data_IF_241857021454
#
_entry.id   IF_241857021454
#
_cell.length_a   1.000
_cell.length_b   1.000
_cell.length_c   1.000
_cell.angle_alpha   90.00
_cell.angle_beta   90.00
_cell.angle_gamma   90.00
#
_symmetry.space_group_name_H-M   'P 1'
#
loop_
_entity.id
_entity.type
_entity.pdbx_description
1 polymer ?
#
# COMPACT_ATOMS: atom_id res chain seq x y z
N UNK A 1 18.83 6.42 -32.43
CA UNK A 1 17.07 6.64 -32.77
C UNK A 1 16.20 7.34 -31.58
N UNK A 2 16.33 8.64 -31.68
CA UNK A 2 15.38 9.48 -30.69
C UNK A 2 13.85 9.21 -30.33
N UNK A 3 13.66 7.90 -29.28
CA UNK A 3 12.04 8.22 -29.82
C UNK A 3 11.54 9.37 -29.05
N UNK A 4 10.56 9.35 -30.61
CA UNK A 4 9.79 10.77 -30.67
C UNK A 4 8.54 10.83 -29.37
N UNK A 5 8.33 11.36 -28.59
CA UNK A 5 7.80 11.37 -27.30
C UNK A 5 6.50 12.27 -27.66
N UNK A 6 5.19 11.53 -27.96
CA UNK A 6 4.29 12.15 -28.21
C UNK A 6 3.45 12.79 -27.13
N UNK A 7 3.95 13.96 -27.33
CA UNK A 7 3.80 15.05 -25.91
C UNK A 7 1.55 14.92 -25.84
N UNK A 8 1.59 14.28 -24.79
CA UNK A 8 0.17 14.18 -24.20
C UNK A 8 -0.44 15.20 -24.39
N UNK A 9 -1.81 15.44 -24.97
CA UNK A 9 -2.86 16.71 -24.77
C UNK A 9 -2.74 16.99 -23.59
N UNK A 10 -2.69 18.93 -22.96
CA UNK A 10 -2.23 19.27 -21.75
C UNK A 10 -3.49 18.95 -20.66
N UNK A 11 -5.60 18.94 -21.47
CA UNK A 11 -6.29 18.42 -20.65
C UNK A 11 -6.17 17.29 -20.76
N UNK A 12 -6.05 16.36 -21.09
CA UNK A 12 -5.76 14.99 -20.58
C UNK A 12 -4.94 14.82 -19.78
N UNK A 13 -3.73 15.31 -19.20
CA UNK A 13 -2.68 15.33 -18.64
C UNK A 13 -3.39 15.82 -17.25
N UNK A 14 -4.17 17.03 -16.96
CA UNK A 14 -4.82 17.52 -16.02
C UNK A 14 -5.74 16.63 -15.63
N UNK A 15 -6.45 16.07 -16.52
CA UNK A 15 -7.37 14.98 -15.93
C UNK A 15 -7.23 13.93 -15.18
N UNK A 16 -6.12 13.21 -15.76
CA UNK A 16 -5.06 12.55 -15.04
C UNK A 16 -4.48 12.61 -13.84
N UNK A 17 -4.42 14.17 -13.26
CA UNK A 17 -3.94 14.62 -12.60
C UNK A 17 -4.77 14.70 -11.16
N UNK A 18 -5.88 14.76 -11.80
CA UNK A 18 -7.39 14.95 -10.84
C UNK A 18 -7.72 13.90 -10.65
N UNK A 19 -7.50 12.61 -11.60
CA UNK A 19 -8.01 11.44 -11.08
C UNK A 19 -7.35 11.53 -10.21
N UNK A 20 -6.11 11.03 -9.89
CA UNK A 20 -4.81 10.82 -9.23
C UNK A 20 -5.29 11.61 -7.97
N UNK A 21 -5.45 12.46 -7.60
CA UNK A 21 -5.54 13.37 -6.46
C UNK A 21 -6.78 12.98 -6.33
N UNK A 22 -8.15 12.40 -6.81
CA UNK A 22 -9.71 11.26 -6.27
C UNK A 22 -10.53 12.94 -6.58
N UNK A 23 -10.30 14.27 -7.36
CA UNK A 23 -11.44 14.74 -7.54
C UNK A 23 -12.86 14.51 -7.15
N UNK A 24 -13.70 14.99 -6.20
CA UNK A 24 -15.04 14.73 -6.25
C UNK A 24 -16.04 14.57 -7.56
N UNK A 25 -15.78 15.30 -8.35
CA UNK A 25 -16.76 15.57 -9.72
C UNK A 25 -16.32 15.02 -10.80
N UNK A 26 -15.04 13.82 -10.73
CA UNK A 26 -14.33 13.34 -12.05
C UNK A 26 -15.15 12.91 -12.99
N UNK A 27 -15.87 11.95 -12.39
CA UNK A 27 -17.40 11.17 -13.23
C UNK A 27 -17.78 11.95 -13.76
N UNK A 28 -18.35 13.07 -13.45
CA UNK A 28 -19.21 13.72 -14.31
C UNK A 28 -18.87 14.48 -15.48
N UNK A 29 -20.66 14.30 -16.23
CA UNK A 29 -20.04 14.14 -18.30
C UNK A 29 -19.29 15.64 -18.38
N UNK A 30 -19.34 16.68 -17.16
CA UNK A 30 -18.67 18.37 -16.96
C UNK A 30 -17.13 17.46 -17.37
N UNK A 31 -16.86 16.58 -17.13
CA UNK A 31 -14.71 16.79 -17.15
C UNK A 31 -14.37 16.08 -18.22
N UNK A 32 -14.79 16.50 -19.26
CA UNK A 32 -14.01 15.44 -21.01
C UNK A 32 -12.49 16.52 -21.33
N UNK A 33 -12.24 15.84 -22.26
CA UNK A 33 -11.16 16.33 -23.33
C UNK A 33 -10.99 18.23 -23.27
N UNK A 34 -12.15 18.29 -23.55
CA UNK A 34 -12.85 19.83 -24.01
C UNK A 34 -13.01 20.76 -22.77
N UNK A 35 -12.49 20.16 -21.03
CA UNK A 35 -13.20 21.15 -20.09
C UNK A 35 -12.66 22.67 -19.71
N UNK A 36 -11.85 22.77 -20.86
CA UNK A 36 -11.61 24.09 -21.02
C UNK A 36 -11.69 24.90 -22.54
N UNK A 37 -11.80 24.23 -23.16
CA UNK A 37 -11.68 24.42 -24.92
C UNK A 37 -13.09 25.24 -24.97
N UNK A 38 -12.46 26.48 -25.31
CA UNK A 38 -13.79 27.85 -25.54
C UNK A 38 -14.26 27.76 -26.95
N UNK A 39 -13.98 26.59 -27.94
CA UNK A 39 -15.08 26.55 -28.96
C UNK A 39 -15.73 25.49 -28.73
N UNK A 40 -16.09 24.95 -28.03
CA UNK A 40 -17.50 23.81 -27.10
C UNK A 40 -17.75 23.97 -25.99
N UNK A 41 -16.99 24.88 -25.24
CA UNK A 41 -17.81 25.09 -23.80
C UNK A 41 -18.16 26.68 -23.73
N UNK A 42 -19.35 27.03 -23.48
CA UNK A 42 -19.49 28.68 -22.88
C UNK A 42 -18.21 29.44 -21.65
N UNK A 43 -18.26 30.27 -21.80
CA UNK A 43 -17.30 31.01 -20.57
C UNK A 43 -17.56 30.62 -19.13
N UNK A 44 -19.19 30.82 -19.31
CA UNK A 44 -19.37 30.51 -17.74
C UNK A 44 -19.32 29.21 -17.11
N UNK A 45 -19.59 28.28 -18.16
CA UNK A 45 -19.01 26.57 -17.15
C UNK A 45 -17.78 26.95 -16.86
N UNK A 46 -17.00 27.38 -17.98
CA UNK A 46 -15.61 27.23 -17.89
C UNK A 46 -15.10 28.17 -17.02
N UNK A 47 -15.46 29.00 -16.82
CA UNK A 47 -15.57 29.37 -15.25
C UNK A 47 -15.65 28.94 -13.97
N UNK A 48 -17.39 28.47 -13.87
CA UNK A 48 -16.94 28.03 -12.55
C UNK A 48 -16.24 26.87 -12.41
N UNK A 49 -15.68 26.08 -13.64
CA UNK A 49 -15.17 24.77 -13.42
C UNK A 49 -13.72 25.36 -12.98
N UNK A 50 -13.36 26.71 -13.48
CA UNK A 50 -12.02 26.27 -12.90
C UNK A 50 -12.00 27.20 -11.27
N UNK A 51 -13.06 27.76 -10.90
CA UNK A 51 -12.88 27.97 -9.20
C UNK A 51 -13.39 27.41 -8.60
N UNK A 52 -13.86 26.07 -9.13
CA UNK A 52 -14.21 24.64 -8.40
C UNK A 52 -13.00 23.73 -8.31
N UNK A 53 -12.16 23.73 -9.38
CA UNK A 53 -10.98 23.08 -9.46
C UNK A 53 -9.72 23.71 -8.50
N UNK A 54 -9.66 24.98 -8.88
CA UNK A 54 -8.53 26.45 -8.39
C UNK A 54 -8.96 25.53 -6.64
N UNK A 55 -10.59 26.07 -6.43
CA UNK A 55 -10.60 26.25 -4.98
C UNK A 55 -9.95 24.95 -4.05
N UNK A 56 -10.36 23.66 -4.91
CA UNK A 56 -10.14 21.83 -4.69
C UNK A 56 -8.68 21.59 -3.93
N UNK A 57 -7.92 22.63 -5.40
CA UNK A 57 -6.29 22.43 -5.34
C UNK A 57 -5.54 22.57 -4.28
N UNK A 58 -6.12 24.21 -4.12
CA UNK A 58 -5.97 24.95 -3.43
C UNK A 58 -6.45 24.74 -1.70
N UNK A 59 -6.93 23.93 -2.14
CA UNK A 59 -7.67 23.00 -0.05
C UNK A 59 -6.44 22.12 -0.40
N UNK A 60 -6.42 20.97 -1.29
CA UNK A 60 -5.54 20.23 -0.70
C UNK A 60 -3.84 20.34 -0.02
N UNK A 61 -3.68 22.08 -1.07
CA UNK A 61 -2.34 22.21 -0.42
C UNK A 61 -2.27 22.75 1.06
N UNK A 62 -3.05 23.91 0.90
CA UNK A 62 -3.29 24.76 2.51
C UNK A 62 -4.44 23.87 3.84
N UNK A 63 -5.10 22.92 3.36
CA UNK A 63 -6.20 22.67 3.81
C UNK A 63 -6.95 23.46 4.74
N UNK A 64 -7.10 23.43 5.99
CA UNK A 64 -8.23 24.58 6.49
C UNK A 64 -8.13 26.13 6.40
N UNK A 65 -6.67 26.13 5.87
CA UNK A 65 -6.45 27.52 5.10
C UNK A 65 -6.80 28.14 3.98
N UNK A 66 -7.34 27.02 3.25
CA UNK A 66 -7.86 27.40 1.18
C UNK A 66 -9.27 28.53 2.04
N UNK A 67 -9.54 28.54 2.83
CA UNK A 67 -11.35 29.41 3.36
C UNK A 67 -10.50 30.46 3.06
N UNK A 68 -9.26 30.89 3.95
CA UNK A 68 -8.33 32.18 4.29
C UNK A 68 -8.47 32.96 2.71
N UNK A 69 -7.51 32.23 1.91
CA UNK A 69 -6.83 32.53 0.98
C UNK A 69 -8.07 33.06 -0.08
N UNK A 70 -8.95 32.09 -0.39
CA UNK A 70 -10.16 32.07 -1.17
C UNK A 70 -11.31 32.42 -0.56
N UNK A 71 -11.66 33.40 0.31
CA UNK A 71 -12.75 33.66 0.90
C UNK A 71 -13.62 34.11 0.25
N UNK A 72 -13.87 33.91 -0.31
CA UNK A 72 -15.01 34.73 -1.65
C UNK A 72 -15.78 33.26 -2.45
N UNK A 73 -14.91 32.20 -2.01
CA UNK A 73 -15.54 31.14 -2.72
C UNK A 73 -16.89 30.28 -1.73
N UNK A 74 -18.17 29.40 -2.14
CA UNK A 74 -18.45 29.31 -3.81
C UNK A 74 -19.05 31.34 -3.80
N UNK A 75 -18.19 31.50 -5.63
CA UNK A 75 -19.12 32.84 -6.24
C UNK A 75 -20.40 32.69 -6.75
N UNK A 76 -20.80 33.39 -5.86
CA UNK A 76 -22.50 33.54 -6.14
C UNK A 76 -22.41 35.00 -7.57
N UNK A 77 -22.04 35.80 -7.31
CA UNK A 77 -22.16 37.28 -7.96
C UNK A 77 -21.41 36.88 -8.97
N UNK A 78 -20.98 37.64 -10.26
CA UNK A 78 -20.41 38.06 -11.43
C UNK A 78 -19.31 38.97 -10.14
N UNK A 79 -19.22 39.96 -9.38
CA UNK A 79 -17.98 40.35 -8.88
C UNK A 79 -17.18 39.60 -7.77
N UNK A 80 -17.62 38.57 -7.51
CA UNK A 80 -16.81 37.90 -6.36
C UNK A 80 -15.97 36.69 -7.00
N UNK A 81 -16.65 36.21 -8.65
CA UNK A 81 -15.40 36.21 -9.48
C UNK A 81 -14.65 36.47 -9.86
N UNK A 82 -14.63 37.96 -9.43
CA UNK A 82 -13.33 39.00 -9.98
C UNK A 82 -12.61 39.25 -9.05
N UNK A 83 -12.79 39.02 -8.02
CA UNK A 83 -12.26 39.47 -6.06
C UNK A 83 -11.67 37.69 -6.16
N UNK A 84 -12.27 36.72 -6.31
CA UNK A 84 -11.46 35.28 -6.17
C UNK A 84 -10.95 35.18 -7.86
N UNK A 85 -10.59 35.43 -8.68
CA UNK A 85 -9.80 35.91 -10.00
C UNK A 85 -8.47 36.58 -8.90
N UNK A 86 -8.61 37.46 -8.76
CA UNK A 86 -7.56 38.38 -8.16
C UNK A 86 -6.61 37.66 -7.19
N UNK A 87 -7.37 36.86 -5.92
CA UNK A 87 -7.01 36.36 -5.04
C UNK A 87 -5.77 35.21 -5.27
N UNK A 88 -6.29 34.36 -5.96
CA UNK A 88 -6.15 33.28 -6.49
C UNK A 88 -4.95 33.68 -7.87
N UNK A 89 -4.82 34.42 -8.56
CA UNK A 89 -3.55 34.93 -8.86
C UNK A 89 -2.63 35.57 -8.33
N UNK A 90 -2.69 35.90 -7.34
CA UNK A 90 -1.75 36.36 -6.38
C UNK A 90 -1.53 35.60 -5.54
N UNK A 91 -1.96 34.18 -5.16
CA UNK A 91 -1.80 33.07 -4.54
C UNK A 91 -0.81 32.17 -5.41
N UNK A 92 -1.11 32.08 -6.77
CA UNK A 92 -0.56 31.36 -7.35
C UNK A 92 0.88 31.79 -7.72
N UNK A 93 1.09 33.23 -8.00
CA UNK A 93 2.31 33.88 -8.48
C UNK A 93 2.82 34.06 -6.94
N UNK A 94 2.34 34.02 -6.13
CA UNK A 94 2.99 33.49 -4.23
C UNK A 94 3.97 32.10 -4.48
N UNK A 95 2.80 31.35 -4.78
CA UNK A 95 3.09 29.62 -4.83
C UNK A 95 4.43 29.48 -6.09
N UNK A 96 4.49 30.04 -7.50
CA UNK A 96 5.61 29.65 -8.04
C UNK A 96 6.83 30.61 -7.49
N UNK A 97 7.00 31.79 -6.87
CA UNK A 97 8.19 32.21 -6.13
C UNK A 97 8.41 31.38 -4.97
N UNK A 98 7.78 31.21 -4.08
CA UNK A 98 8.36 30.40 -3.05
C UNK A 98 9.05 28.90 -3.67
N UNK A 99 8.37 28.56 -5.08
CA UNK A 99 9.02 27.21 -5.44
C UNK A 99 10.25 27.27 -6.47
N UNK A 100 10.13 28.62 -6.67
CA UNK A 100 11.60 28.74 -7.40
C UNK A 100 13.04 29.02 -6.44
N UNK A 101 12.15 29.60 -5.29
CA UNK A 101 13.39 30.10 -4.46
C UNK A 101 13.69 28.86 -3.53
N UNK A 102 12.92 28.06 -3.62
CA UNK A 102 13.11 26.79 -2.89
C UNK A 102 14.41 25.93 -3.75
N UNK A 103 14.34 26.16 -4.66
CA UNK A 103 15.57 25.75 -5.59
C UNK A 103 15.56 24.31 -5.92
N UNK A 104 14.74 23.69 -5.52
CA UNK A 104 14.46 22.25 -5.29
C UNK A 104 14.11 21.95 -7.36
N UNK A 105 15.19 20.77 -7.64
CA UNK A 105 15.39 20.32 -8.85
C UNK A 105 13.88 19.97 -9.20
N UNK A 106 12.96 19.40 -8.60
CA UNK A 106 11.57 19.35 -7.94
C UNK A 106 10.71 20.39 -9.22
N UNK A 107 11.04 21.71 -8.67
CA UNK A 107 10.24 23.36 -9.12
C UNK A 107 10.13 23.41 -10.71
N UNK A 108 10.71 22.58 -11.60
CA UNK A 108 10.92 22.74 -12.78
C UNK A 108 9.67 23.09 -13.77
N UNK A 109 8.19 22.43 -13.14
CA UNK A 109 7.60 23.29 -13.63
C UNK A 109 6.49 24.25 -13.66
N UNK A 110 7.44 25.20 -12.53
CA UNK A 110 6.97 26.53 -12.48
C UNK A 110 8.09 27.38 -13.29
N UNK A 111 8.75 26.99 -14.16
CA UNK A 111 9.56 27.73 -14.95
C UNK A 111 9.04 28.67 -16.16
N UNK A 112 8.34 28.08 -16.67
CA UNK A 112 7.44 28.28 -18.03
C UNK A 112 6.28 28.42 -17.92
N UNK A 113 5.96 28.47 -16.78
CA UNK A 113 4.56 29.64 -16.36
C UNK A 113 4.03 30.93 -15.92
N UNK A 114 3.87 31.65 -16.87
CA UNK A 114 3.52 32.74 -16.48
C UNK A 114 2.14 32.87 -15.73
N UNK A 115 1.86 33.78 -14.74
CA UNK A 115 0.92 34.22 -13.70
C UNK A 115 0.51 34.95 -14.03
N UNK A 116 -0.80 35.22 -15.05
CA UNK A 116 -1.22 36.77 -15.39
C UNK A 116 -2.66 37.04 -15.09
N UNK A 117 -3.54 37.23 -14.82
CA UNK A 117 -4.83 37.90 -14.67
C UNK A 117 -5.88 37.29 -16.25
N UNK A 118 -5.51 38.04 -17.04
CA UNK A 118 -6.01 37.64 -18.16
C UNK A 118 -6.15 36.04 -18.49
N UNK A 119 -5.36 35.52 -18.15
CA UNK A 119 -5.48 34.11 -18.23
C UNK A 119 -6.53 33.57 -17.68
N UNK A 120 -6.49 33.69 -16.39
CA UNK A 120 -7.59 33.56 -15.33
C UNK A 120 -8.70 33.93 -15.80
N UNK A 121 -9.69 35.05 -16.60
CA UNK A 121 -10.27 35.83 -17.45
C UNK A 121 -11.09 34.64 -18.03
N UNK A 122 -10.09 34.67 -18.85
CA UNK A 122 -9.99 33.91 -20.34
C UNK A 122 -10.82 32.42 -20.21
N UNK A 123 -10.06 31.52 -18.80
CA UNK A 123 -10.18 30.21 -18.54
C UNK A 123 -9.99 28.94 -19.99
N UNK A 124 -9.23 29.86 -21.16
CA UNK A 124 -9.13 28.44 -22.19
C UNK A 124 -7.68 28.73 -22.46
N UNK A 125 -7.22 27.98 -23.40
CA UNK A 125 -5.66 27.66 -24.34
C UNK A 125 -4.70 27.41 -23.57
N UNK A 126 -3.53 27.18 -24.32
CA UNK A 126 -2.54 26.32 -23.43
C UNK A 126 -1.55 27.42 -22.21
N UNK A 127 -1.63 28.41 -22.22
CA UNK A 127 -1.01 29.17 -21.06
C UNK A 127 -1.80 28.74 -19.91
N UNK A 128 -3.04 29.12 -19.56
CA UNK A 128 -4.05 28.81 -18.58
C UNK A 128 -4.05 27.39 -18.56
N UNK A 129 -4.25 26.33 -19.19
CA UNK A 129 -3.65 25.37 -18.92
C UNK A 129 -2.67 24.57 -18.04
N UNK A 130 -1.16 24.89 -18.78
CA UNK A 130 -0.28 24.76 -17.77
C UNK A 130 0.03 25.27 -16.53
N UNK A 131 -0.89 26.52 -16.68
CA UNK A 131 -0.87 27.03 -14.96
C UNK A 131 -1.73 26.40 -14.23
N UNK A 132 -2.71 25.91 -14.20
CA UNK A 132 -3.30 25.15 -13.37
C UNK A 132 -2.96 23.48 -13.32
N UNK A 133 -2.21 22.72 -14.59
CA UNK A 133 -1.35 21.67 -14.34
C UNK A 133 -0.05 21.89 -13.46
N UNK A 134 0.45 22.98 -13.59
CA UNK A 134 1.48 23.41 -12.71
C UNK A 134 1.33 23.57 -10.96
N UNK A 135 0.14 23.96 -10.85
CA UNK A 135 -0.78 23.88 -9.78
C UNK A 135 -1.30 22.29 -9.50
N UNK A 136 -1.65 21.52 -10.19
CA UNK A 136 -1.93 20.36 -9.77
C UNK A 136 -0.62 19.32 -9.54
N UNK A 137 0.08 19.53 -10.25
CA UNK A 137 1.37 18.98 -9.83
C UNK A 137 2.65 19.14 -8.81
N UNK A 138 2.14 20.69 -8.22
CA UNK A 138 2.92 20.93 -7.29
C UNK A 138 2.07 20.64 -5.83
N UNK A 139 0.43 19.95 -5.71
CA UNK A 139 -0.34 19.13 -5.39
C UNK A 139 0.26 17.72 -5.00
N UNK A 140 0.44 17.37 -5.98
CA UNK A 140 0.99 15.75 -5.87
C UNK A 140 2.35 15.36 -5.44
N UNK A 141 3.09 16.63 -5.60
CA UNK A 141 4.36 16.78 -5.20
C UNK A 141 4.41 16.71 -3.69
N UNK A 142 3.62 17.62 -3.37
CA UNK A 142 3.38 17.85 -2.07
C UNK A 142 2.79 16.80 -0.98
N UNK A 143 2.02 16.43 -1.68
CA UNK A 143 1.50 14.99 -1.42
C UNK A 143 1.99 13.70 -1.10
N UNK A 144 3.12 13.64 -2.00
CA UNK A 144 4.05 12.53 -1.84
C UNK A 144 5.00 12.65 -0.77
N UNK A 145 5.75 14.20 -0.86
CA UNK A 145 6.76 14.73 -0.19
C UNK A 145 6.53 14.37 1.25
N UNK A 146 5.33 14.99 1.79
CA UNK A 146 4.91 15.00 3.32
C UNK A 146 4.54 13.35 4.05
N UNK A 147 4.92 12.13 2.97
CA UNK A 147 4.44 11.15 3.15
C UNK A 147 6.12 9.93 3.52
N UNK A 148 6.84 10.90 2.70
CA UNK A 148 8.20 10.17 2.38
C UNK A 148 9.34 11.09 3.10
N UNK A 149 9.95 10.67 4.07
CA UNK A 149 10.80 11.49 4.69
C UNK A 149 11.93 10.99 4.15
N UNK A 150 12.58 10.53 3.20
CA UNK A 150 13.79 10.49 1.99
C UNK A 150 12.89 10.57 0.64
N UNK A 151 13.24 11.76 0.06
CA UNK A 151 12.90 12.13 -0.99
C UNK A 151 14.00 12.01 -2.04
N UNK A 152 14.99 10.83 -1.74
CA UNK A 152 15.68 10.63 -2.68
C UNK A 152 15.02 9.66 -3.99
N UNK A 153 14.29 9.94 -4.48
CA UNK A 153 14.06 9.44 -6.07
C UNK A 153 13.28 8.04 -6.00
N UNK A 154 11.93 8.21 -5.35
CA UNK A 154 10.91 7.27 -5.84
C UNK A 154 10.16 7.51 -6.87
N UNK A 155 11.12 6.96 -7.72
CA UNK A 155 10.85 6.78 -9.01
C UNK A 155 9.28 6.06 -8.97
N UNK A 156 8.64 7.01 -10.34
CA UNK A 156 7.38 6.73 -10.48
C UNK A 156 7.19 5.15 -10.70
N UNK A 157 8.12 4.30 -11.35
CA UNK A 157 8.42 3.01 -11.40
C UNK A 157 7.72 2.05 -10.22
N UNK A 158 8.55 2.69 -9.00
CA UNK A 158 8.30 2.11 -8.13
C UNK A 158 6.70 1.83 -7.48
N UNK A 159 5.60 3.23 -7.52
CA UNK A 159 4.33 3.42 -7.34
C UNK A 159 4.02 2.47 -8.25
N UNK A 160 4.63 2.95 -9.73
CA UNK A 160 3.67 1.56 -11.10
C UNK A 160 4.07 -0.29 -10.55
N UNK A 161 5.29 -0.16 -10.38
CA UNK A 161 5.07 -1.78 -9.50
C UNK A 161 4.25 -2.00 -8.34
N UNK A 162 4.04 -1.11 -7.45
CA UNK A 162 3.44 -1.63 -6.40
C UNK A 162 2.00 -1.61 -6.44
N UNK A 163 1.00 -0.79 -7.33
CA UNK A 163 -0.13 -0.83 -8.16
C UNK A 163 -0.41 -1.92 -8.74
N UNK A 164 0.56 -2.23 -9.36
CA UNK A 164 0.75 -3.37 -10.22
C UNK A 164 0.62 -4.91 -9.77
N UNK A 165 1.83 -4.96 -8.72
CA UNK A 165 1.87 -5.63 -7.61
C UNK A 165 0.30 -6.02 -6.91
N UNK A 166 -0.27 -5.12 -6.38
CA UNK A 166 -1.73 -4.98 -5.82
C UNK A 166 -2.95 -5.68 -6.34
N UNK A 167 -2.74 -5.05 -8.15
CA UNK A 167 -3.41 -5.63 -8.92
C UNK A 167 -3.65 -7.22 -9.19
N UNK A 168 -2.20 -7.80 -9.32
CA UNK A 168 -2.02 -9.22 -9.63
C UNK A 168 -2.75 -9.80 -8.46
N UNK A 169 -2.60 -9.58 -6.85
CA UNK A 169 -2.74 -10.50 -5.71
C UNK A 169 -4.12 -9.99 -5.72
N UNK A 170 -4.94 -9.05 -6.04
CA UNK A 170 -6.63 -8.89 -6.27
C UNK A 170 -7.00 -9.90 -7.09
N UNK A 171 -6.11 -10.20 -8.56
CA UNK A 171 -6.97 -10.78 -9.93
C UNK A 171 -6.65 -12.38 -9.21
N UNK A 172 -5.84 -12.45 -8.54
CA UNK A 172 -5.01 -13.64 -7.65
C UNK A 172 -6.76 -14.18 -6.89
N UNK A 173 -6.80 -13.35 -5.89
CA UNK A 173 -8.03 -13.69 -5.08
C UNK A 173 -9.63 -13.50 -5.65
N UNK A 174 -9.31 -13.02 -6.81
CA UNK A 174 -10.50 -12.92 -7.90
C UNK A 174 -10.74 -14.25 -8.14
N UNK A 175 -9.93 -14.87 -8.80
CA UNK A 175 -9.80 -16.06 -9.40
C UNK A 175 -10.03 -16.84 -8.88
N UNK A 176 -9.41 -17.57 -7.33
CA UNK A 176 -9.84 -18.10 -6.24
C UNK A 176 -11.22 -18.24 -6.45
N UNK A 177 -12.12 -17.18 -5.93
CA UNK A 177 -13.36 -16.97 -5.67
C UNK A 177 -14.22 -17.31 -7.22
N UNK A 178 -13.63 -17.24 -8.50
CA UNK A 178 -14.03 -17.83 -9.68
C UNK A 178 -14.22 -19.02 -9.53
N UNK A 179 -12.90 -19.76 -9.11
CA UNK A 179 -13.14 -21.10 -9.05
C UNK A 179 -13.99 -22.29 -7.95
N UNK A 180 -13.98 -21.43 -6.82
CA UNK A 180 -14.47 -21.83 -5.84
C UNK A 180 -16.23 -21.92 -6.26
N UNK A 181 -17.10 -20.64 -7.19
CA UNK A 181 -17.93 -20.60 -7.81
C UNK A 181 -18.54 -21.53 -8.43
N UNK A 182 -17.63 -21.54 -9.57
CA UNK A 182 -17.41 -23.34 -10.24
C UNK A 182 -18.14 -24.45 -9.82
N UNK A 183 -16.95 -24.56 -8.48
CA UNK A 183 -16.54 -25.86 -7.93
C UNK A 183 -18.28 -25.84 -6.95
N UNK A 184 -18.87 -24.80 -6.78
CA UNK A 184 -20.34 -24.81 -6.46
C UNK A 184 -21.13 -25.27 -6.69
N UNK A 185 -21.54 -24.73 -8.11
CA UNK A 185 -21.87 -25.23 -9.58
C UNK A 185 -21.66 -26.31 -10.03
N UNK A 186 -20.74 -26.91 -9.84
CA UNK A 186 -20.63 -28.53 -10.51
C UNK A 186 -21.27 -29.53 -9.34
N UNK A 187 -20.57 -29.36 -7.70
CA UNK A 187 -21.58 -29.78 -7.13
C UNK A 187 -22.95 -29.52 -6.69
N UNK A 188 -23.68 -28.86 -7.21
CA UNK A 188 -24.97 -28.17 -7.28
C UNK A 188 -25.54 -29.23 -8.42
N UNK A 189 -25.36 -29.18 -9.62
CA UNK A 189 -25.18 -29.87 -10.42
C UNK A 189 -24.82 -31.55 -10.56
N UNK A 190 -24.45 -31.65 -9.81
CA UNK A 190 -23.62 -33.10 -9.48
C UNK A 190 -25.09 -33.58 -8.37
N UNK A 191 -25.40 -32.72 -7.60
CA UNK A 191 -26.46 -33.06 -6.49
C UNK A 191 -28.05 -33.22 -7.04
N UNK A 192 -28.22 -32.75 -8.29
CA UNK A 192 -29.31 -32.58 -9.54
C UNK A 192 -29.37 -33.84 -10.10
N UNK A 193 -27.91 -34.22 -10.61
CA UNK A 193 -28.05 -35.45 -11.42
C UNK A 193 -27.98 -36.58 -10.67
N UNK A 194 -27.60 -36.47 -9.18
CA UNK A 194 -27.48 -38.02 -8.63
C UNK A 194 -28.97 -38.23 -8.40
N UNK A 195 -30.11 -37.29 -8.29
CA UNK A 195 -31.44 -37.39 -7.87
C UNK A 195 -31.95 -38.52 -8.44
N UNK A 196 -31.62 -39.38 -9.23
CA UNK A 196 -32.20 -40.59 -9.76
C UNK A 196 -32.46 -41.82 -8.53
N UNK A 197 -32.67 -41.70 -7.81
CA UNK A 197 -33.23 -42.22 -6.49
C UNK A 197 -33.45 -41.34 -5.56
N UNK A 198 -34.94 -40.85 -4.74
CA UNK A 198 -35.65 -39.71 -3.86
C UNK A 198 -34.61 -40.40 -2.90
N UNK A 199 -33.42 -40.18 -2.70
CA UNK A 199 -32.70 -40.47 -0.86
C UNK A 199 -32.91 -38.92 -0.34
N UNK A 200 -34.22 -38.90 0.00
CA UNK A 200 -34.19 -37.52 0.70
C UNK A 200 -33.02 -37.70 1.74
N UNK A 201 -32.62 -36.62 1.78
CA UNK A 201 -31.59 -36.47 2.80
C UNK A 201 -32.34 -36.46 4.48
N UNK A 202 -31.92 -37.48 5.10
CA UNK A 202 -32.02 -37.68 6.46
C UNK A 202 -32.10 -36.27 7.20
N UNK A 203 -31.90 -35.32 6.63
CA UNK A 203 -31.91 -34.31 7.50
C UNK A 203 -32.64 -33.08 6.38
N UNK A 204 -33.75 -33.58 5.85
CA UNK A 204 -34.44 -32.44 4.25
C UNK A 204 -35.49 -32.00 5.56
N UNK A 205 -35.98 -32.30 6.43
CA UNK A 205 -37.16 -32.15 7.54
C UNK A 205 -36.59 -30.75 8.35
N UNK A 206 -35.58 -30.73 8.38
CA UNK A 206 -34.47 -29.68 8.89
C UNK A 206 -34.40 -28.51 8.37
N UNK A 207 -34.77 -27.54 9.88
CA UNK A 207 -34.27 -25.76 9.17
C UNK A 207 -32.65 -25.92 9.09
N UNK A 208 -32.41 -24.85 7.89
CA UNK A 208 -30.86 -24.29 8.18
C UNK A 208 -29.98 -24.10 9.15
N UNK A 209 -31.02 -23.06 10.10
CA UNK A 209 -30.89 -22.75 11.35
C UNK A 209 -30.45 -23.65 12.33
N UNK A 210 -31.39 -25.07 12.33
CA UNK A 210 -31.30 -26.09 12.61
C UNK A 210 -30.10 -26.82 12.37
N UNK A 211 -29.73 -27.27 11.36
CA UNK A 211 -28.71 -27.84 10.83
C UNK A 211 -27.01 -27.10 11.22
N UNK A 212 -26.98 -25.85 11.11
CA UNK A 212 -26.59 -24.83 11.97
C UNK A 212 -26.10 -25.31 13.02
N UNK A 213 -26.97 -25.18 13.91
CA UNK A 213 -26.97 -25.97 15.07
C UNK A 213 -26.56 -26.84 15.88
N UNK A 214 -26.98 -28.20 14.73
CA UNK A 214 -26.34 -29.34 15.17
C UNK A 214 -24.99 -29.69 14.22
N UNK A 215 -24.40 -29.03 13.82
CA UNK A 215 -23.35 -28.89 13.37
C UNK A 215 -22.29 -28.27 14.43
N UNK A 216 -22.56 -27.23 15.07
CA UNK A 216 -21.81 -26.46 16.19
C UNK A 216 -21.78 -27.35 17.25
N UNK A 217 -23.13 -27.87 17.85
CA UNK A 217 -22.99 -28.74 18.81
C UNK A 217 -22.33 -30.09 18.47
N UNK A 218 -22.26 -30.67 17.16
CA UNK A 218 -21.43 -31.70 17.07
C UNK A 218 -19.79 -31.14 16.82
N UNK A 219 -19.41 -30.45 16.30
CA UNK A 219 -17.97 -29.62 16.80
C UNK A 219 -17.59 -29.73 18.05
N UNK A 220 -18.40 -29.05 18.61
CA UNK A 220 -18.23 -28.83 20.40
C UNK A 220 -17.82 -30.03 21.24
N UNK A 221 -18.85 -31.19 20.56
CA UNK A 221 -19.02 -32.48 21.16
C UNK A 221 -17.48 -32.98 20.87
N UNK A 222 -17.11 -33.12 19.72
CA UNK A 222 -15.93 -33.43 18.73
C UNK A 222 -14.54 -32.78 20.44
N UNK A 223 -14.57 -31.51 20.29
CA UNK A 223 -13.75 -30.68 21.33
C UNK A 223 -13.78 -31.00 22.53
N UNK A 224 -14.86 -31.26 23.26
CA UNK A 224 -14.69 -32.03 24.34
C UNK A 224 -14.42 -33.43 24.72
N UNK A 225 -14.91 -34.28 23.54
CA UNK A 225 -13.88 -35.45 23.80
C UNK A 225 -12.94 -35.96 23.16
N UNK A 226 -12.01 -35.42 22.33
CA UNK A 226 -10.98 -35.61 22.02
C UNK A 226 -9.88 -34.32 22.02
N UNK A 227 -10.00 -32.83 22.14
CA UNK A 227 -9.08 -32.11 22.29
C UNK A 227 -9.24 -31.56 23.87
N UNK A 228 -9.83 -31.81 24.54
CA UNK A 228 -10.56 -30.83 25.80
C UNK A 228 -11.00 -29.39 25.34
N UNK A 229 -11.52 -28.54 26.30
CA UNK A 229 -11.78 -27.34 26.49
C UNK A 229 -11.06 -26.67 26.27
N UNK A 230 -9.58 -26.42 24.85
CA UNK A 230 -8.38 -25.69 24.98
C UNK A 230 -9.35 -25.12 23.55
N UNK A 231 -9.33 -23.42 23.80
CA UNK A 231 -9.33 -22.64 22.55
C UNK A 231 -8.40 -22.80 21.65
N UNK A 232 -7.23 -23.21 21.71
CA UNK A 232 -6.12 -23.85 20.72
C UNK A 232 -6.64 -25.00 19.97
N UNK A 233 -7.25 -25.74 20.64
CA UNK A 233 -7.87 -26.59 19.37
C UNK A 233 -9.33 -26.42 18.79
N UNK A 234 -9.79 -25.26 19.35
CA UNK A 234 -11.08 -24.90 18.82
C UNK A 234 -10.24 -24.13 17.48
N UNK A 235 -9.21 -23.72 17.88
CA UNK A 235 -8.45 -22.52 16.41
C UNK A 235 -8.11 -23.26 15.13
N UNK A 236 -7.51 -24.43 15.65
CA UNK A 236 -6.82 -25.59 14.81
C UNK A 236 -7.56 -26.01 13.87
N UNK A 237 -8.83 -26.54 14.29
CA UNK A 237 -10.03 -26.97 13.77
C UNK A 237 -10.76 -26.06 12.88
N UNK A 238 -10.82 -24.93 13.43
CA UNK A 238 -11.14 -24.24 12.37
C UNK A 238 -10.18 -23.63 11.28
N UNK A 239 -8.88 -23.66 11.92
CA UNK A 239 -8.25 -23.53 10.66
C UNK A 239 -7.67 -24.53 9.53
N UNK A 240 -8.40 -25.91 9.75
CA UNK A 240 -8.14 -27.30 9.03
C UNK A 240 -9.75 -27.15 8.19
N UNK A 241 -10.73 -26.58 8.84
CA UNK A 241 -11.98 -26.72 7.75
C UNK A 241 -11.86 -25.25 6.86
N UNK A 242 -10.90 -24.74 7.31
CA UNK A 242 -11.12 -23.01 6.78
C UNK A 242 -10.67 -23.63 5.07
N UNK A 243 -9.68 -24.26 4.77
CA UNK A 243 -9.53 -24.63 3.27
C UNK A 243 -10.21 -25.67 2.92
N UNK A 244 -11.48 -26.14 3.08
CA UNK A 244 -12.64 -26.96 3.31
C UNK A 244 -13.56 -26.01 1.99
N UNK A 245 -13.61 -24.31 2.35
CA UNK A 245 -14.74 -23.65 2.17
C UNK A 245 -15.92 -23.50 3.43
N UNK A 246 -15.79 -24.20 4.14
CA UNK A 246 -16.94 -23.99 5.46
C UNK A 246 -16.25 -22.94 6.43
N UNK A 247 -16.78 -22.10 6.11
CA UNK A 247 -16.51 -21.10 6.91
C UNK A 247 -17.51 -21.30 8.42
N UNK A 248 -16.78 -21.09 9.62
CA UNK A 248 -17.89 -21.13 10.89
C UNK A 248 -18.02 -19.70 10.89
N UNK A 249 -19.24 -19.12 11.20
CA UNK A 249 -19.66 -17.80 11.84
C UNK A 249 -19.73 -18.25 13.22
N UNK A 250 -18.92 -18.17 14.17
CA UNK A 250 -18.87 -18.07 15.31
C UNK A 250 -19.76 -17.44 15.89
N UNK A 251 -19.81 -16.21 15.69
CA UNK A 251 -20.86 -14.91 16.44
C UNK A 251 -21.45 -14.11 15.02
N UNK A 252 -22.77 -13.90 14.85
CA UNK A 252 -23.17 -13.26 13.77
C UNK A 252 -22.73 -11.84 13.53
N UNK A 253 -22.05 -11.56 13.76
CA UNK A 253 -21.42 -10.14 13.40
C UNK A 253 -19.86 -9.75 13.21
N UNK A 254 -19.63 -10.13 11.91
CA UNK A 254 -17.94 -10.35 11.40
C UNK A 254 -18.34 -10.00 9.70
N UNK A 255 -17.84 -8.95 9.20
CA UNK A 255 -17.49 -8.79 8.13
C UNK A 255 -16.63 -9.76 7.60
N UNK A 256 -16.60 -9.72 6.23
CA UNK A 256 -16.03 -10.79 5.51
C UNK A 256 -14.49 -9.79 5.46
N UNK A 257 -13.39 -10.61 6.51
CA UNK A 257 -12.26 -10.17 6.66
C UNK A 257 -11.84 -11.30 5.96
N UNK A 258 -11.42 -10.79 4.99
CA UNK A 258 -9.97 -11.83 3.77
C UNK A 258 -8.82 -11.68 4.82
N UNK A 259 -8.55 -12.57 5.70
CA UNK A 259 -7.73 -12.21 6.85
C UNK A 259 -6.74 -13.08 6.78
N UNK A 260 -5.95 -13.15 5.29
CA UNK A 260 -5.11 -14.55 5.01
C UNK A 260 -4.70 -13.32 4.04
N UNK A 261 -3.08 -12.19 4.12
CA UNK A 261 -2.26 -11.97 3.43
C UNK A 261 -1.62 -13.27 2.36
N UNK A 262 -2.16 -13.07 1.27
CA UNK A 262 -1.51 -14.41 0.69
C UNK A 262 0.21 -14.39 1.10
N UNK A 263 0.80 -15.17 1.03
CA UNK A 263 2.45 -14.99 1.26
C UNK A 263 2.85 -14.37 0.51
N UNK A 264 3.36 -13.10 0.60
CA UNK A 264 4.09 -11.82 -0.26
C UNK A 264 5.18 -12.48 -0.36
N UNK A 265 5.53 -13.31 -2.05
CA UNK A 265 6.43 -14.06 -2.64
C UNK A 265 6.67 -12.54 -3.59
N UNK A 266 7.22 -11.50 -3.30
CA UNK A 266 8.00 -10.80 -3.85
C UNK A 266 8.51 -11.38 -4.53
N UNK A 267 8.24 -11.35 -5.96
CA UNK A 267 9.39 -11.64 -6.89
C UNK A 267 10.04 -10.35 -6.83
N UNK A 268 11.46 -10.63 -7.11
CA UNK A 268 11.75 -8.85 -7.30
C UNK A 268 11.96 -8.76 -8.56
N UNK A 269 11.15 -7.83 -9.25
CA UNK A 269 11.11 -7.38 -10.88
C UNK A 269 12.12 -6.31 -10.56
N UNK A 270 13.07 -6.43 -11.59
CA UNK A 270 14.53 -6.01 -11.66
C UNK A 270 13.61 -4.24 -12.50
N UNK A 271 14.08 -3.26 -11.78
CA UNK A 271 13.48 -1.91 -11.97
C UNK A 271 13.79 -1.87 -13.75
N UNK A 272 12.40 -1.98 -14.45
CA UNK A 272 13.20 -1.79 -15.89
C UNK A 272 13.19 -0.39 -16.10
N UNK A 273 14.16 0.28 -17.16
CA UNK A 273 14.54 1.25 -17.61
C UNK A 273 13.51 2.41 -17.96
N UNK A 274 13.28 3.43 -17.65
CA UNK A 274 12.06 4.13 -17.56
C UNK A 274 11.07 4.31 -19.08
N UNK A 275 12.38 4.21 -20.05
CA UNK A 275 11.60 4.47 -21.47
C UNK A 275 10.92 3.02 -21.71
N UNK A 276 11.58 1.84 -21.82
CA UNK A 276 10.59 1.05 -21.82
C UNK A 276 9.40 1.19 -21.04
N UNK A 277 9.04 1.31 -19.42
CA UNK A 277 8.33 1.44 -19.32
C UNK A 277 6.96 2.86 -19.78
N UNK A 278 7.39 3.11 -19.80
CA UNK A 278 6.59 4.49 -20.57
C UNK A 278 6.09 3.83 -22.10
N UNK A 279 6.78 3.10 -23.09
CA UNK A 279 6.13 2.45 -24.32
C UNK A 279 5.33 1.37 -24.53
N UNK A 280 5.30 0.80 -22.98
CA UNK A 280 3.58 -0.22 -22.82
C UNK A 280 3.03 0.40 -21.89
N UNK A 281 2.94 1.52 -21.68
CA UNK A 281 2.19 1.98 -20.54
C UNK A 281 0.96 2.26 -20.95
N UNK A 282 0.73 2.86 -22.10
CA UNK A 282 -1.10 2.79 -22.45
C UNK A 282 -1.75 1.72 -22.90
N UNK A 283 -0.84 0.35 -22.69
CA UNK A 283 -1.78 -1.18 -22.80
C UNK A 283 -1.55 -1.31 -21.46
N UNK A 284 -0.53 -0.80 -21.07
CA UNK A 284 -0.70 -1.28 -18.60
C UNK A 284 -2.02 -0.54 -18.30
N UNK A 285 -1.90 0.28 -18.42
CA UNK A 285 -2.67 1.51 -18.05
C UNK A 285 -4.54 0.63 -18.53
N UNK A 286 -4.47 0.74 -19.63
CA UNK A 286 -5.47 -0.25 -20.15
C UNK A 286 -6.07 -1.16 -19.47
N UNK A 287 -5.27 -2.20 -19.42
CA UNK A 287 -5.19 -3.31 -18.12
C UNK A 287 -5.78 -3.12 -17.05
N UNK A 288 -5.32 -2.42 -16.24
CA UNK A 288 -5.48 -1.37 -15.07
C UNK A 288 -6.65 -1.16 -15.12
N UNK A 289 -7.27 -0.74 -15.93
CA UNK A 289 -8.80 0.05 -15.88
C UNK A 289 -9.64 -1.14 -16.27
N UNK A 290 -9.70 -2.71 -16.84
CA UNK A 290 -10.17 -3.77 -16.42
C UNK A 290 -10.41 -4.12 -15.46
N UNK A 291 -11.98 -4.37 -15.42
CA UNK A 291 -12.13 -4.93 -13.81
C UNK A 291 -11.56 -6.40 -13.18
N UNK A 292 -11.42 -6.27 -11.98
CA UNK A 292 -10.58 -7.30 -11.62
C UNK A 292 -10.66 -8.91 -11.59
N UNK A 293 -12.22 -9.30 -12.01
CA UNK A 293 -12.97 -9.94 -12.21
C UNK A 293 -12.84 -10.42 -13.81
N UNK A 294 -12.85 -9.54 -14.57
CA UNK A 294 -13.07 -10.22 -16.36
C UNK A 294 -10.97 -10.10 -16.42
N UNK A 295 -10.36 -10.14 -15.56
CA UNK A 295 -8.67 -9.89 -15.73
C UNK A 295 -8.61 -11.65 -14.82
N UNK A 296 -9.44 -11.95 -14.08
CA UNK A 296 -9.26 -13.53 -13.45
C UNK A 296 -9.91 -14.34 -14.97
N UNK A 297 -11.26 -13.78 -15.15
CA UNK A 297 -12.36 -14.91 -15.77
C UNK A 297 -11.18 -14.95 -17.27
N UNK A 298 -10.26 -14.01 -17.61
CA UNK A 298 -9.32 -13.96 -18.59
C UNK A 298 -8.38 -15.00 -18.55
N UNK A 299 -7.67 -14.93 -17.32
CA UNK A 299 -6.72 -16.14 -17.19
C UNK A 299 -7.18 -17.26 -16.64
N UNK A 300 -8.21 -17.65 -16.15
CA UNK A 300 -9.26 -18.69 -16.11
C UNK A 300 -9.45 -19.68 -17.27
N UNK A 301 -10.17 -18.64 -18.38
CA UNK A 301 -10.33 -18.52 -19.67
C UNK A 301 -8.65 -19.49 -20.66
N UNK A 302 -7.95 -18.62 -20.10
CA UNK A 302 -6.69 -19.14 -21.07
C UNK A 302 -5.93 -20.43 -19.97
N UNK A 303 -6.69 -20.21 -19.48
CA UNK A 303 -6.03 -22.11 -18.71
C UNK A 303 -6.76 -23.41 -19.05
N UNK A 304 -8.17 -22.65 -19.64
CA UNK A 304 -8.88 -24.07 -20.07
C UNK A 304 -8.03 -24.32 -21.09
N UNK A 305 -7.97 -26.00 -21.51
CA UNK A 305 -7.14 -26.45 -22.82
C UNK A 305 -8.03 -26.69 -23.64
N UNK A 306 -7.64 -25.94 -24.88
CA UNK A 306 -8.33 -25.57 -26.29
C UNK A 306 -9.05 -27.07 -26.49
N UNK A 307 -10.06 -27.10 -26.84
CA UNK A 307 -11.22 -28.09 -26.84
C UNK A 307 -10.50 -28.75 -28.59
N UNK A 308 -9.80 -29.54 -28.33
CA UNK A 308 -9.12 -30.07 -29.61
C UNK A 308 -9.97 -31.70 -29.80
N UNK A 309 -10.43 -32.30 -30.71
CA UNK A 309 -10.48 -33.62 -30.65
C UNK A 309 -9.43 -33.83 -31.20
N UNK A 310 -9.24 -35.22 -29.93
CA UNK A 310 -8.63 -36.70 -29.96
C UNK A 310 -8.09 -37.14 -28.67
N UNK A 311 -9.02 -37.95 -28.48
CA UNK A 311 -8.65 -38.23 -26.76
C UNK A 311 -7.56 -38.94 -26.17
N UNK A 312 -6.60 -39.29 -27.02
CA UNK A 312 -5.45 -40.55 -26.59
C UNK A 312 -3.88 -39.41 -26.07
N UNK A 313 -3.91 -38.52 -26.18
CA UNK A 313 -3.11 -37.70 -25.92
C UNK A 313 -2.77 -36.94 -24.53
N UNK A 314 -4.05 -36.71 -24.32
CA UNK A 314 -4.66 -35.56 -22.83
C UNK A 314 -3.87 -36.27 -21.37
N UNK A 315 -3.67 -37.67 -21.40
CA UNK A 315 -3.11 -38.18 -19.82
C UNK A 315 -1.28 -38.17 -20.07
N UNK A 316 -0.76 -37.85 -21.09
CA UNK A 316 0.58 -37.45 -20.83
C UNK A 316 0.83 -35.98 -20.81
N UNK A 317 0.40 -35.41 -21.24
CA UNK A 317 -0.18 -33.87 -20.58
C UNK A 317 0.14 -33.59 -19.61
N UNK A 318 -0.88 -34.28 -19.17
CA UNK A 318 -1.52 -34.26 -16.90
C UNK A 318 -0.42 -35.00 -16.50
N UNK A 319 0.60 -36.22 -17.08
CA UNK A 319 1.41 -36.34 -15.87
C UNK A 319 2.53 -35.45 -16.34
N UNK A 320 3.03 -35.17 -17.63
CA UNK A 320 4.15 -34.24 -17.82
C UNK A 320 4.12 -32.87 -16.87
N UNK A 321 2.80 -32.05 -16.70
CA UNK A 321 2.04 -30.86 -15.99
C UNK A 321 2.40 -31.73 -14.61
N UNK A 322 2.12 -32.56 -13.82
CA UNK A 322 2.05 -32.92 -12.66
C UNK A 322 3.58 -33.21 -11.94
N UNK A 323 4.65 -33.52 -13.16
CA UNK A 323 6.15 -33.86 -12.79
C UNK A 323 6.60 -32.57 -12.79
N UNK A 324 6.00 -31.56 -13.60
CA UNK A 324 7.15 -30.16 -13.36
C UNK A 324 6.29 -29.68 -12.37
N UNK A 325 4.91 -29.65 -11.71
CA UNK A 325 4.80 -29.19 -10.36
C UNK A 325 5.16 -30.04 -9.38
N UNK A 326 5.56 -31.05 -9.35
CA UNK A 326 6.37 -32.13 -8.37
C UNK A 326 7.65 -31.35 -8.40
N UNK A 327 8.39 -31.42 -8.76
CA UNK A 327 9.92 -31.12 -9.57
C UNK A 327 9.85 -29.39 -8.72
N UNK A 328 8.90 -28.59 -9.28
CA UNK A 328 9.26 -27.39 -8.85
C UNK A 328 8.80 -26.94 -7.22
N UNK A 329 8.09 -28.17 -6.44
CA UNK A 329 7.72 -28.53 -5.39
C UNK A 329 9.00 -28.82 -4.18
N UNK A 330 9.77 -29.63 -5.39
CA UNK A 330 10.95 -30.35 -4.16
C UNK A 330 11.83 -29.46 -4.60
N UNK A 331 12.18 -28.29 -5.32
CA UNK A 331 12.85 -27.19 -5.82
C UNK A 331 12.57 -26.77 -4.46
N UNK A 332 11.20 -26.06 -4.03
CA UNK A 332 11.18 -24.93 -3.13
C UNK A 332 11.79 -25.55 -1.75
N UNK A 333 10.77 -26.94 -1.07
CA UNK A 333 11.42 -27.41 -0.35
C UNK A 333 13.08 -27.59 -0.14
N UNK A 334 13.92 -27.81 -1.12
CA UNK A 334 15.64 -27.45 -1.18
C UNK A 334 15.53 -25.78 -0.74
N UNK A 335 15.16 -25.33 -0.98
CA UNK A 335 15.40 -23.79 -1.38
C UNK A 335 15.23 -22.99 0.47
N UNK A 336 14.01 -24.08 0.63
CA UNK A 336 13.74 -23.27 2.32
C UNK A 336 14.90 -24.36 3.08
N UNK A 337 15.34 -25.43 3.13
CA UNK A 337 16.17 -25.85 3.60
C UNK A 337 17.33 -25.51 3.71
N UNK A 338 17.47 -25.23 2.60
CA UNK A 338 19.34 -24.56 2.44
C UNK A 338 18.86 -23.15 3.08
N UNK A 339 17.82 -22.42 3.25
CA UNK A 339 18.04 -21.09 3.98
C UNK A 339 18.24 -21.08 5.10
N UNK A 340 17.10 -22.19 5.80
CA UNK A 340 17.05 -22.89 7.38
C UNK A 340 18.56 -22.86 7.47
N UNK A 341 19.36 -24.05 6.92
CA UNK A 341 20.77 -23.88 7.20
C UNK A 341 21.80 -22.77 7.37
N UNK A 342 21.34 -21.78 6.43
CA UNK A 342 22.07 -20.42 6.17
C UNK A 342 22.06 -19.98 7.72
N UNK A 343 20.44 -19.72 8.36
CA UNK A 343 20.32 -19.32 9.52
C UNK A 343 20.73 -19.98 10.50
N UNK A 344 20.49 -21.37 10.94
CA UNK A 344 20.96 -22.16 11.85
C UNK A 344 22.45 -21.94 11.97
N UNK A 345 23.38 -21.76 11.08
CA UNK A 345 25.05 -21.47 11.15
C UNK A 345 25.21 -20.18 11.58
N UNK A 346 24.33 -19.48 10.22
CA UNK A 346 24.16 -17.54 11.51
C UNK A 346 24.17 -17.33 12.95
N UNK A 347 22.92 -18.21 13.28
CA UNK A 347 22.54 -18.05 14.75
C UNK A 347 24.06 -18.51 15.62
N UNK A 348 24.37 -19.89 15.20
CA UNK A 348 26.21 -20.63 15.72
C UNK A 348 26.92 -19.24 16.17
N UNK A 349 26.99 -19.45 14.91
CA UNK A 349 28.57 -18.13 15.09
C UNK A 349 28.08 -17.11 15.99
N UNK A 350 26.44 -16.46 16.11
CA UNK A 350 26.21 -14.97 16.60
C UNK A 350 26.36 -15.67 18.32
N UNK A 351 26.09 -17.07 18.95
CA UNK A 351 26.22 -17.56 19.68
C UNK A 351 27.84 -17.87 20.38
N UNK A 352 28.45 -18.15 19.38
CA UNK A 352 30.10 -18.23 19.80
C UNK A 352 30.20 -17.28 20.06
N UNK A 353 30.49 -16.09 19.12
CA UNK A 353 30.82 -14.13 19.23
C UNK A 353 30.12 -14.09 21.01
N UNK A 354 29.20 -14.09 21.30
CA UNK A 354 28.49 -13.75 22.46
C UNK A 354 29.36 -14.73 24.02
N UNK A 355 29.84 -16.06 23.64
CA UNK A 355 30.07 -16.61 24.69
C UNK A 355 32.11 -16.76 24.58
N UNK A 356 32.30 -15.93 23.75
CA UNK A 356 33.93 -15.69 23.92
C UNK A 356 34.04 -14.51 24.98
N UNK A 357 34.11 -14.88 26.09
CA UNK A 357 34.33 -13.70 27.45
C UNK A 357 35.02 -12.29 27.14
N UNK A 358 34.73 -11.37 27.50
CA UNK A 358 35.67 -10.08 27.57
C UNK A 358 36.98 -10.14 28.29
N UNK A 359 38.30 -11.99 27.97
CA UNK A 359 39.12 -11.42 28.71
C UNK A 359 40.09 -11.29 28.02
N UNK A 360 40.12 -9.96 27.48
CA UNK A 360 41.41 -9.27 26.46
C UNK A 360 41.49 -7.60 26.84
N UNK A 361 40.86 -7.35 27.48
CA UNK A 361 40.91 -5.71 28.12
C UNK A 361 41.30 -5.50 29.32
N UNK A 362 42.37 -5.90 29.94
CA UNK A 362 42.54 -5.79 31.28
C UNK A 362 44.06 -5.56 31.61
N UNK A 363 44.83 -5.56 30.44
CA UNK A 363 46.58 -6.04 30.29
C UNK A 363 47.26 -4.46 29.80
N UNK A 364 46.99 -3.35 29.20
CA UNK A 364 47.39 -2.38 29.00
C UNK A 364 47.04 -0.81 29.33
N UNK A 365 46.68 -0.98 30.60
CA UNK A 365 46.85 0.42 31.25
C UNK A 365 47.48 0.80 32.33
N UNK A 366 49.05 0.68 32.31
CA UNK A 366 50.02 0.96 32.83
C UNK A 366 51.08 1.37 32.09
N UNK A 367 51.65 2.57 32.27
CA UNK A 367 53.20 2.69 31.64
C UNK A 367 52.94 3.80 30.96
N UNK A 368 52.74 5.32 30.88
CA UNK A 368 53.62 6.37 30.79
C UNK A 368 52.93 7.79 31.03
N UNK A 369 53.14 7.82 32.83
CA UNK A 369 53.57 9.19 32.68
C UNK A 369 55.12 9.56 32.84
N UNK A 370 55.85 10.86 32.62
CA UNK A 370 57.23 11.62 32.60
C UNK A 370 57.16 11.68 31.50
N UNK A 371 57.77 13.50 31.01
CA UNK A 371 57.61 14.36 31.78
C UNK A 371 57.86 15.62 30.71
N UNK A 372 57.51 16.92 30.90
CA UNK A 372 58.67 17.66 31.45
C UNK A 372 59.12 18.81 30.08
N UNK A 373 58.62 19.70 29.76
CA UNK A 373 60.18 20.86 29.18
C UNK A 373 59.43 22.18 28.33
N UNK A 374 59.43 22.93 29.14
CA UNK A 374 59.66 24.88 28.44
C UNK A 374 59.34 24.97 27.31
N UNK A 375 59.05 26.42 26.70
CA UNK A 375 60.43 27.86 26.52
C UNK A 375 58.51 28.17 25.46
N UNK A 376 59.31 30.16 25.43
CA UNK A 376 58.35 30.89 25.09
C UNK A 376 58.99 31.57 24.07
N UNK A 377 58.19 32.44 23.38
CA UNK A 377 58.39 33.53 22.59
C UNK A 377 56.78 34.08 21.67
N UNK A 378 56.60 35.03 22.07
CA UNK A 378 56.73 36.45 21.86
C UNK A 378 56.13 37.60 20.65
N UNK A 379 55.31 38.07 20.82
CA UNK A 379 55.10 39.52 19.77
C UNK A 379 54.61 39.60 18.88
N UNK A 380 53.81 39.98 18.28
CA UNK A 380 53.87 41.67 17.60
C UNK A 380 52.20 41.98 17.30
N UNK A 381 52.24 43.65 17.91
CA UNK A 381 51.57 44.14 17.83
C UNK A 381 51.44 44.73 16.26
N UNK A 382 49.87 45.45 16.45
CA UNK A 382 49.18 46.30 15.28
C UNK A 382 47.98 47.10 15.63
N UNK A 383 48.10 48.39 16.45
CA UNK A 383 47.14 49.64 16.74
C UNK A 383 46.58 49.97 15.78
N UNK A 384 45.28 50.07 15.51
CA UNK A 384 44.95 52.05 14.61
C UNK A 384 43.54 51.76 14.83
N UNK A 385 42.86 53.32 15.20
CA UNK A 385 41.80 54.07 15.87
C UNK A 385 41.31 54.35 14.89
N UNK A 386 40.01 54.63 15.36
CA UNK A 386 38.72 55.71 14.96
C UNK A 386 38.88 57.04 14.56
N UNK A 387 38.01 58.27 13.87
CA UNK A 387 36.31 57.78 14.69
C UNK A 387 35.55 58.21 13.39
N UNK A 388 33.84 58.46 13.66
CA UNK A 388 33.41 59.28 14.61
C UNK A 388 31.47 58.99 13.96
N UNK A 389 30.79 59.10 14.67
CA UNK A 389 29.28 59.29 15.26
C UNK A 389 28.92 60.59 13.75
N UNK A 390 27.33 60.26 14.07
CA UNK A 390 26.20 60.70 14.45
C UNK A 390 24.64 60.00 14.35
N UNK A 391 24.40 59.62 15.35
CA UNK A 391 23.47 60.18 16.15
C UNK A 391 21.90 60.56 15.23
N UNK A 392 20.67 59.51 15.42
CA UNK A 392 19.51 60.04 15.33
C UNK A 392 18.54 58.87 15.79
N UNK A 393 17.99 59.32 17.10
CA UNK A 393 16.58 59.15 17.58
C UNK A 393 15.37 58.44 17.24
N UNK A 394 14.98 58.14 18.27
CA UNK A 394 13.56 57.80 18.81
C UNK A 394 12.55 57.43 17.69
N UNK A 395 12.15 56.39 17.83
CA UNK A 395 10.84 55.48 18.39
C UNK A 395 10.58 54.33 19.08
N UNK A 396 9.71 53.60 20.02
CA UNK A 396 9.84 52.77 20.99
C UNK A 396 9.16 51.68 19.87
N UNK A 397 9.64 50.55 19.92
CA UNK A 397 9.05 49.32 19.73
C UNK A 397 7.69 48.77 20.97
N UNK A 398 6.75 48.42 20.60
CA UNK A 398 5.72 47.47 21.47
C UNK A 398 6.35 46.14 21.29
N UNK A 399 6.96 45.74 22.72
CA UNK A 399 7.01 44.30 23.01
C UNK A 399 6.03 43.83 23.32
N UNK A 400 5.52 42.71 22.21
CA UNK A 400 4.36 41.81 22.93
C UNK A 400 5.21 40.96 23.57
N UNK A 401 4.98 40.65 25.03
CA UNK A 401 5.16 39.44 25.61
C UNK A 401 4.20 38.23 24.52
N UNK A 402 4.85 37.26 24.04
CA UNK A 402 4.25 36.22 24.15
C UNK A 402 5.15 35.05 24.68
N UNK A 403 3.99 34.73 26.15
CA UNK A 403 4.41 33.61 26.71
C UNK A 403 4.69 32.52 26.61
N UNK A 404 5.39 31.53 26.82
CA UNK A 404 6.17 30.25 26.33
C UNK A 404 5.16 29.86 27.80
N UNK A 405 3.88 29.37 27.62
CA UNK A 405 3.51 27.83 28.37
C UNK A 405 4.04 26.93 27.94
N UNK A 406 4.92 26.57 28.80
CA UNK A 406 5.28 24.55 28.97
C UNK A 406 3.96 24.08 28.87
N UNK A 407 3.43 23.16 27.95
CA UNK A 407 2.79 22.14 28.07
C UNK A 407 3.71 20.95 27.70
N UNK A 408 4.96 20.44 28.98
CA UNK A 408 4.62 19.32 29.31
C UNK A 408 3.59 18.15 30.20
N UNK A 409 3.27 17.33 29.18
CA UNK A 409 2.32 16.72 30.16
C UNK A 409 1.61 15.36 28.74
N UNK A 410 2.78 14.11 29.63
CA UNK A 410 1.83 12.97 29.25
C UNK A 410 1.19 12.38 28.23
N UNK A 411 2.29 11.95 27.08
CA UNK A 411 1.95 10.46 26.50
C UNK A 411 3.49 9.49 26.59
N UNK A 412 3.38 9.00 27.26
CA UNK A 412 4.34 7.77 27.14
C UNK A 412 3.96 6.48 27.95
N UNK A 413 2.90 5.54 27.88
CA UNK A 413 2.23 4.54 28.24
C UNK A 413 1.32 3.94 27.36
N UNK A 414 1.91 3.29 26.64
CA UNK A 414 1.45 1.95 25.86
C UNK A 414 2.50 1.06 25.40
N UNK A 415 3.61 1.31 24.42
CA UNK A 415 4.42 0.60 23.64
C UNK A 415 5.02 -0.50 24.84
N UNK A 416 4.98 -0.71 26.43
CA UNK A 416 5.73 -1.04 26.92
C UNK A 416 5.21 -3.10 26.97
N UNK A 417 3.45 -3.12 26.47
CA UNK A 417 2.91 -4.82 26.58
C UNK A 417 2.86 -5.66 25.44
N UNK A 418 3.75 -5.16 24.32
CA UNK A 418 4.21 -5.85 23.47
C UNK A 418 5.08 -6.85 23.49
N UNK A 419 6.12 -6.15 24.35
CA UNK A 419 7.48 -6.76 24.28
C UNK A 419 7.68 -7.79 25.31
N UNK A 420 6.87 -7.97 26.13
CA UNK A 420 6.72 -8.66 27.64
C UNK A 420 6.48 -10.42 26.78
N UNK A 421 5.67 -9.98 25.74
CA UNK A 421 5.40 -11.53 24.97
C UNK A 421 6.70 -12.66 24.38
N UNK A 422 7.69 -11.64 24.50
CA UNK A 422 9.27 -12.61 24.66
C UNK A 422 10.41 -12.67 25.24
N UNK A 423 10.08 -12.35 26.13
CA UNK A 423 11.12 -12.69 27.48
C UNK A 423 10.97 -13.77 28.58
N UNK A 424 10.14 -14.35 28.44
CA UNK A 424 9.90 -15.48 29.56
C UNK A 424 10.69 -17.02 28.71
N UNK A 425 11.88 -16.82 29.43
CA UNK A 425 13.08 -17.65 29.19
C UNK A 425 12.81 -19.01 29.72
N UNK A 426 11.74 -19.20 31.02
CA UNK A 426 11.94 -20.30 32.00
C UNK A 426 11.44 -21.56 31.07
N UNK A 427 9.77 -21.01 30.44
CA UNK A 427 9.30 -22.51 29.67
C UNK A 427 9.14 -22.96 28.29
N UNK A 428 10.61 -22.86 27.69
CA UNK A 428 11.05 -23.55 26.69
C UNK A 428 11.64 -25.20 26.65
N UNK A 429 11.76 -24.69 27.79
CA UNK A 429 12.04 -27.04 28.19
C UNK A 429 11.14 -27.52 28.41
N UNK A 430 9.81 -27.42 28.81
CA UNK A 430 8.88 -28.22 28.71
C UNK A 430 8.18 -28.78 26.99
N UNK A 431 8.25 -27.85 25.98
CA UNK A 431 8.05 -28.06 24.78
C UNK A 431 8.64 -28.91 23.67
N UNK A 432 10.02 -29.55 24.23
CA UNK A 432 10.76 -30.08 23.26
C UNK A 432 10.58 -31.88 23.57
N UNK A 433 9.66 -32.02 25.03
CA UNK A 433 9.17 -33.13 25.35
C UNK A 433 8.75 -34.16 24.54
N UNK A 434 8.01 -33.09 23.42
CA UNK A 434 6.08 -33.41 22.71
C UNK A 434 6.73 -34.21 21.32
N UNK A 435 7.59 -34.31 20.93
CA UNK A 435 8.47 -34.77 19.80
C UNK A 435 8.47 -36.19 19.87
N UNK A 436 8.23 -36.73 19.88
CA UNK A 436 7.42 -38.60 19.18
C UNK A 436 6.01 -39.00 19.02
N UNK A 437 5.02 -38.57 18.30
CA UNK A 437 3.93 -38.99 17.83
C UNK A 437 3.59 -38.24 16.63
N UNK A 438 3.85 -37.94 14.89
CA UNK A 438 2.88 -36.94 14.06
C UNK A 438 2.64 -38.33 13.29
N UNK A 439 2.79 -40.06 13.18
CA UNK A 439 2.20 -41.01 12.93
C UNK A 439 0.42 -41.15 13.72
N UNK A 440 0.74 -40.74 14.99
CA UNK A 440 -1.05 -41.16 15.53
C UNK A 440 -2.00 -40.12 14.94
N UNK A 441 -1.28 -38.98 14.57
CA UNK A 441 -2.09 -37.65 14.46
C UNK A 441 -2.84 -37.98 12.80
N UNK A 442 -1.31 -38.44 12.09
CA UNK A 442 -1.75 -38.65 10.51
C UNK A 442 -2.41 -39.88 10.95
N UNK A 443 -2.71 -40.53 11.07
CA UNK A 443 -3.45 -42.23 11.33
C UNK A 443 -4.95 -41.65 11.59
N UNK A 444 -4.64 -40.54 12.72
CA UNK A 444 -6.20 -40.34 13.11
C UNK A 444 -7.22 -39.43 12.05
N UNK A 445 -6.00 -38.68 11.22
CA UNK A 445 -7.04 -37.93 10.23
C UNK A 445 -7.28 -39.08 8.85
N UNK A 446 -6.65 -39.68 8.66
CA UNK A 446 -7.22 -40.95 7.68
C UNK A 446 -8.04 -41.81 8.26
N UNK A 447 -8.29 -42.46 9.78
CA UNK A 447 -9.31 -42.97 10.46
C UNK A 447 -10.32 -41.66 10.40
N UNK A 448 -10.30 -40.69 10.59
CA UNK A 448 -11.68 -39.96 10.59
C UNK A 448 -12.09 -39.42 9.14
N UNK A 449 -10.97 -39.54 7.98
CA UNK A 449 -11.87 -39.52 6.58
C UNK A 449 -12.19 -40.61 6.40
N UNK A 450 -11.44 -41.94 6.26
CA UNK A 450 -12.57 -43.58 6.49
C UNK A 450 -13.28 -43.34 6.96
N UNK A 451 -13.79 -42.77 8.55
CA UNK A 451 -14.59 -42.91 9.20
C UNK A 451 -16.37 -41.97 8.50
N UNK A 452 -15.52 -40.88 7.67
CA UNK A 452 -16.61 -39.73 7.39
C UNK A 452 -17.16 -40.58 5.82
N UNK A 453 -16.35 -41.27 5.17
CA UNK A 453 -16.50 -41.61 4.29
C UNK A 453 -17.27 -43.33 4.01
N UNK A 454 -17.06 -43.83 5.53
CA UNK A 454 -18.15 -44.89 5.33
C UNK A 454 -19.81 -44.53 6.07
N UNK A 455 -19.58 -43.18 6.56
CA UNK A 455 -20.97 -42.82 6.76
C UNK A 455 -21.46 -41.96 6.09
N UNK A 456 -21.07 -41.65 4.77
CA UNK A 456 -21.68 -40.81 3.93
C UNK A 456 -22.03 -41.96 2.68
N UNK A 457 -21.99 -43.42 2.63
CA UNK A 457 -22.42 -44.04 2.17
C UNK A 457 -23.59 -45.00 2.99
#
# INVERSE_FOLDING_TARGET
MNPQFVPLPLELLLLIHLQTLQHPNINDDLFDMHIFDAQKRSLRPRIKMMEDISYWLVEKLEGKNAKKILATYPCIKPSETIAFRTSFAKYLENTRQSSIRENSASSSWWKDVQVRKSLLEECAGVKFLRLILALSTQVIYSRTNRGFQNPGAISYTSFLIDAQASQQEWVQVARMLLEHEKKVLDMKAQLVATKSLPSQSKYASLSTARLIALRDSKMDDFLRQHCGSSELARKALTFFVGPTGLRFNAAGKQHILLSGKPPLIHRHIQPQVLAVAAAHHPSCLRRLRKSVFQLADSKLSELAPPVLPSVTNVHQHALQSLQISLDATKHRRFTLEEALAKVTREKSLITERLIKPKSEKRLTSARSEIGVGHAANATRAGKKSHPSKPKTSLRPGVWVHVGKRAVAGRVQTVSRDVVSFWEDRENVGNLLGLNFNCVSLFLCVLLLSFLLSTLIR
#
